data_IF_269922601045
#
_entry.id   IF_269922601045
#
_cell.length_a   1.000
_cell.length_b   1.000
_cell.length_c   1.000
_cell.angle_alpha   90.00
_cell.angle_beta   90.00
_cell.angle_gamma   90.00
#
_symmetry.space_group_name_H-M   'P 1'
#
loop_
_entity.id
_entity.type
_entity.pdbx_description
1 polymer ?
#
# COMPACT_ATOMS: atom_id res chain seq x y z
N UNK A 1 6.00 26.37 -5.79
CA UNK A 1 4.77 25.59 -5.39
C UNK A 1 5.56 24.34 -4.61
N UNK A 2 5.92 24.08 -3.47
CA UNK A 2 6.47 22.53 -2.87
C UNK A 2 5.21 21.76 -3.05
N UNK A 3 5.21 20.99 -4.03
CA UNK A 3 4.39 19.71 -3.70
C UNK A 3 4.62 19.01 -2.69
N UNK A 4 3.13 19.13 -1.70
CA UNK A 4 3.32 18.31 -0.49
C UNK A 4 2.70 17.15 -1.22
N UNK A 5 4.14 16.25 -1.16
CA UNK A 5 4.25 14.98 -0.86
C UNK A 5 3.40 14.26 -0.03
N UNK A 6 2.17 13.34 -0.26
CA UNK A 6 1.44 12.65 0.85
C UNK A 6 2.14 12.37 1.72
N UNK A 7 2.06 13.61 2.71
CA UNK A 7 3.68 13.09 3.99
C UNK A 7 3.56 12.70 5.07
N UNK A 8 1.97 11.45 5.14
CA UNK A 8 1.69 10.60 5.67
C UNK A 8 2.57 9.47 5.43
N UNK A 9 3.10 9.35 4.04
CA UNK A 9 3.30 7.59 3.51
C UNK A 9 4.90 7.97 3.48
N UNK A 10 5.42 7.16 4.55
CA UNK A 10 6.75 7.36 5.47
C UNK A 10 7.00 5.70 4.83
N UNK A 11 6.85 4.85 5.10
CA UNK A 11 7.51 3.66 4.99
C UNK A 11 7.23 3.01 3.25
N UNK A 12 8.14 2.55 2.54
CA UNK A 12 8.12 2.08 1.47
C UNK A 12 8.47 0.81 0.75
N UNK A 13 8.02 0.03 0.44
CA UNK A 13 8.04 -1.59 -0.16
C UNK A 13 7.89 -1.52 -1.68
N UNK A 14 9.03 -1.97 -2.33
CA UNK A 14 9.48 -2.49 -3.65
C UNK A 14 9.22 -3.61 -4.30
N UNK A 15 8.20 -4.06 -4.91
CA UNK A 15 7.50 -5.59 -5.59
C UNK A 15 8.20 -5.75 -6.64
N UNK A 16 9.29 -6.58 -7.32
CA UNK A 16 9.80 -6.74 -8.43
C UNK A 16 8.93 -7.37 -9.24
N UNK A 17 8.96 -7.24 -11.23
CA UNK A 17 8.03 -7.46 -11.66
C UNK A 17 7.92 -8.52 -11.59
N UNK A 18 6.70 -9.90 -11.75
CA UNK A 18 6.50 -10.85 -12.02
C UNK A 18 6.02 -11.71 -10.11
N UNK A 19 6.54 -10.99 -9.31
CA UNK A 19 6.74 -11.00 -8.11
C UNK A 19 4.59 -10.29 -7.38
N UNK A 20 4.39 -10.98 -6.41
CA UNK A 20 2.92 -10.67 -6.15
C UNK A 20 3.23 -9.45 -4.57
N UNK A 21 2.61 -9.27 -3.73
CA UNK A 21 1.79 -8.64 -3.01
C UNK A 21 0.75 -9.01 -2.00
N UNK A 22 0.75 -9.44 -1.05
CA UNK A 22 -0.63 -10.08 -0.31
C UNK A 22 -0.50 -9.42 1.00
N UNK A 23 -1.64 -8.75 1.27
CA UNK A 23 -1.47 -7.73 2.63
C UNK A 23 -2.43 -8.93 3.33
N UNK A 24 -2.09 -9.08 4.71
CA UNK A 24 -2.77 -9.56 5.72
C UNK A 24 -3.86 -8.42 6.45
N UNK A 25 -5.47 -9.05 6.31
CA UNK A 25 -6.31 -8.08 6.40
C UNK A 25 -7.61 -8.41 7.35
N UNK A 26 -6.83 -9.10 8.43
CA UNK A 26 -7.89 -9.64 9.39
C UNK A 26 -8.53 -8.59 10.50
N UNK A 27 -8.46 -7.78 10.11
CA UNK A 27 -9.15 -5.89 10.66
C UNK A 27 -10.14 -5.03 9.86
N UNK A 28 -10.56 -6.28 9.12
CA UNK A 28 -11.72 -5.63 8.26
C UNK A 28 -12.80 -6.74 8.08
N UNK A 29 -14.13 -6.96 7.89
CA UNK A 29 -14.80 -8.02 7.37
C UNK A 29 -14.88 -7.90 5.61
N UNK A 30 -15.18 -7.14 4.95
CA UNK A 30 -14.87 -6.60 3.30
C UNK A 30 -14.39 -5.42 2.77
N UNK A 31 -14.08 -5.80 1.13
CA UNK A 31 -13.41 -5.13 0.43
C UNK A 31 -13.91 -3.54 0.32
N UNK A 32 -15.35 -3.46 0.93
CA UNK A 32 -15.86 -2.23 0.71
C UNK A 32 -15.90 -1.03 1.74
N UNK A 33 -15.08 -2.07 2.67
CA UNK A 33 -14.30 -1.09 3.66
C UNK A 33 -13.52 -0.25 3.31
N UNK A 34 -12.53 -0.65 2.62
CA UNK A 34 -11.22 -0.01 1.56
C UNK A 34 -11.95 1.01 0.66
N UNK A 35 -11.39 2.53 0.80
CA UNK A 35 -11.75 3.68 -0.07
C UNK A 35 -10.61 3.44 -1.10
N UNK A 36 -10.75 3.40 -2.30
CA UNK A 36 -9.64 3.19 -3.34
C UNK A 36 -9.94 4.75 -3.93
N UNK A 37 -8.53 5.46 -4.31
CA UNK A 37 -9.03 6.37 -4.95
C UNK A 37 -8.32 5.88 -6.14
N UNK A 38 -8.62 6.12 -7.27
CA UNK A 38 -7.57 6.02 -8.77
C UNK A 38 -7.06 7.36 -8.63
N UNK A 39 -6.34 7.30 -9.12
CA UNK A 39 -5.36 8.76 -9.26
C UNK A 39 -4.78 9.02 -10.77
N UNK A 40 -4.25 7.78 -11.42
CA UNK A 40 -3.76 7.93 -12.98
C UNK A 40 -4.28 6.37 -13.01
N UNK A 41 -4.39 5.80 -14.38
CA UNK A 41 -4.50 4.18 -14.63
C UNK A 41 -4.39 4.64 -16.25
N UNK A 42 -3.30 3.54 -16.81
CA UNK A 42 -3.19 3.80 -18.51
C UNK A 42 -3.09 2.16 -18.34
N UNK A 43 -2.56 1.60 -19.69
CA UNK A 43 -2.33 0.13 -19.86
C UNK A 43 -1.08 0.04 -19.75
N UNK A 44 -0.62 0.80 -18.88
CA UNK A 44 1.22 0.54 -18.30
C UNK A 44 1.48 0.80 -17.33
N UNK A 45 0.49 1.66 -17.01
CA UNK A 45 0.79 2.18 -15.65
C UNK A 45 -0.29 2.17 -14.54
N UNK A 46 -0.43 2.80 -13.23
CA UNK A 46 -1.04 2.82 -11.93
C UNK A 46 -0.77 3.19 -11.22
N UNK A 47 -1.60 4.80 -10.63
CA UNK A 47 -1.41 4.95 -9.10
C UNK A 47 -2.94 4.87 -8.91
N UNK A 48 -2.91 4.10 -6.89
CA UNK A 48 -3.91 4.13 -6.65
C UNK A 48 -3.85 4.22 -4.83
N UNK A 49 -5.02 4.78 -4.53
CA UNK A 49 -4.44 5.58 -3.00
C UNK A 49 -5.61 4.40 -2.46
N UNK A 50 -5.23 3.78 -1.89
CA UNK A 50 -6.13 2.82 -0.66
C UNK A 50 -6.10 3.59 0.14
N UNK A 51 -7.67 3.90 1.08
CA UNK A 51 -7.83 3.94 2.34
C UNK A 51 -7.94 3.24 3.13
N UNK A 52 -7.84 2.56 4.19
CA UNK A 52 -8.44 1.16 5.01
C UNK A 52 -8.99 1.64 6.48
N UNK A 53 -9.97 0.72 6.93
CA UNK A 53 -9.83 0.80 8.57
C UNK A 53 -8.90 1.35 9.00
N UNK A 54 -9.02 1.40 10.44
CA UNK A 54 -7.74 1.96 11.03
C UNK A 54 -6.95 2.66 11.24
N UNK A 55 -6.89 3.47 9.74
CA UNK A 55 -6.58 4.65 9.56
C UNK A 55 -5.34 4.47 8.92
N UNK A 56 -5.07 3.02 8.48
CA UNK A 56 -4.08 2.17 7.34
C UNK A 56 -4.51 2.90 5.96
N UNK A 57 -3.23 3.53 5.29
CA UNK A 57 -3.02 4.24 4.10
C UNK A 57 -1.97 3.26 3.23
N UNK A 58 -2.54 2.96 2.10
CA UNK A 58 -1.85 2.77 1.10
C UNK A 58 -1.35 3.33 -0.45
N UNK A 59 -0.31 3.85 -0.43
CA UNK A 59 -0.60 4.27 -2.29
C UNK A 59 0.10 3.37 -3.27
N UNK A 60 -0.09 2.68 -4.16
CA UNK A 60 0.35 2.11 -5.55
C UNK A 60 0.86 2.69 -6.07
N UNK A 61 2.02 2.76 -6.79
CA UNK A 61 2.73 3.08 -8.07
C UNK A 61 3.29 2.05 -8.46
N UNK A 62 2.16 1.35 -10.06
CA UNK A 62 2.97 0.33 -10.28
C UNK A 62 3.08 0.38 -12.04
N UNK A 63 4.09 0.05 -12.33
CA UNK A 63 5.19 0.42 -13.90
C UNK A 63 5.32 -0.85 -14.38
N UNK A 64 6.13 -1.05 -15.71
CA UNK A 64 6.98 -2.18 -16.01
C UNK A 64 8.12 -2.53 -15.76
N UNK A 65 8.55 -1.52 -14.42
CA UNK A 65 9.47 -1.84 -13.27
C UNK A 65 8.88 -2.70 -12.44
N UNK A 66 7.98 -2.26 -11.98
CA UNK A 66 7.76 -3.17 -10.83
C UNK A 66 6.22 -2.35 -9.97
N UNK A 67 6.42 -2.66 -9.04
CA UNK A 67 5.24 -2.27 -7.81
C UNK A 67 5.88 -1.54 -6.90
N UNK A 68 5.53 -0.24 -6.45
CA UNK A 68 6.20 0.45 -5.77
C UNK A 68 4.88 1.03 -4.48
N UNK A 69 5.31 0.11 -3.48
CA UNK A 69 3.66 0.71 -2.37
C UNK A 69 4.70 1.73 -1.27
N UNK A 70 3.58 2.34 -0.95
CA UNK A 70 4.00 3.51 -0.01
C UNK A 70 2.84 3.26 1.17
N UNK A 71 3.55 3.53 2.64
CA UNK A 71 2.25 3.29 3.73
C UNK A 71 2.81 4.56 4.83
N UNK A 72 1.92 4.93 5.73
CA UNK A 72 1.63 5.61 6.48
C UNK A 72 1.83 4.57 8.05
N UNK A 73 1.79 3.78 7.54
CA UNK A 73 2.04 2.59 9.15
C UNK A 73 3.02 1.81 8.79
N UNK A 74 4.37 0.90 8.99
CA UNK A 74 5.27 0.12 8.81
C UNK A 74 4.53 -1.75 8.10
N UNK A 75 5.17 -2.31 7.45
CA UNK A 75 4.79 -3.74 6.90
C UNK A 75 6.15 -4.68 6.78
N UNK A 76 5.76 -5.71 7.32
CA UNK A 76 6.77 -6.57 7.49
C UNK A 76 6.20 -7.74 6.47
N UNK A 77 7.13 -8.35 5.91
CA UNK A 77 6.97 -10.05 5.51
C UNK A 77 6.77 -10.79 6.62
N UNK A 78 5.89 -11.24 6.97
CA UNK A 78 5.90 -12.40 7.70
C UNK A 78 6.98 -14.03 7.82
N UNK A 79 7.33 -14.21 9.00
CA UNK A 79 7.86 -15.36 8.92
C UNK A 79 7.44 -16.50 8.23
N UNK A 80 7.97 -17.20 7.23
CA UNK A 80 7.30 -18.52 6.68
C UNK A 80 6.31 -18.23 5.86
N UNK A 81 5.75 -16.91 5.57
CA UNK A 81 4.38 -16.91 5.08
C UNK A 81 4.92 -15.74 3.93
N UNK A 82 3.96 -15.56 2.83
CA UNK A 82 4.36 -15.64 1.54
C UNK A 82 2.72 -14.15 1.56
N UNK A 83 3.13 -13.46 2.80
CA UNK A 83 1.65 -11.91 3.36
C UNK A 83 2.54 -10.87 4.13
N UNK A 84 2.52 -9.76 3.74
CA UNK A 84 2.33 -8.67 4.55
C UNK A 84 2.07 -8.50 5.77
N UNK A 85 2.21 -8.00 6.97
CA UNK A 85 1.20 -7.59 8.06
C UNK A 85 1.68 -6.19 8.37
N UNK A 86 0.80 -5.23 8.43
CA UNK A 86 0.77 -3.90 8.99
C UNK A 86 1.33 -3.88 10.93
N UNK A 87 2.40 -3.03 11.14
CA UNK A 87 2.39 -3.04 12.47
C UNK A 87 1.87 -1.59 12.56
N UNK A 88 0.57 -2.07 14.12
CA UNK A 88 -0.29 -0.96 14.04
C UNK A 88 0.18 -0.09 15.35
N UNK A 89 1.52 -0.50 16.00
CA UNK A 89 1.89 -0.28 17.42
C UNK A 89 2.52 1.25 17.04
N UNK A 90 2.78 1.66 15.70
CA UNK A 90 3.87 2.63 15.66
C UNK A 90 3.22 3.72 15.24
N UNK A 91 1.60 3.63 15.35
CA UNK A 91 0.60 5.19 14.94
C UNK A 91 1.19 6.02 15.76
N UNK A 92 2.21 7.55 14.85
CA UNK A 92 2.36 8.34 16.20
C UNK A 92 1.58 9.45 15.48
#
# INVERSE_FOLDING_TARGET
MSQSIISILKYETFISPGAYFNLQTDWFSTDDEIKTIIIDQDHVYSKLLSIYPKGFVMYLEQDSHGSLYRTNMPIHLSDNKDYYVVDFTKQA
#
